data_IF_757197441132
#
_entry.id   IF_757197441132
#
_cell.length_a   1.000
_cell.length_b   1.000
_cell.length_c   1.000
_cell.angle_alpha   90.00
_cell.angle_beta   90.00
_cell.angle_gamma   90.00
#
_symmetry.space_group_name_H-M   'P 1'
#
loop_
_entity.id
_entity.type
_entity.pdbx_description
1 polymer ?
#
# COMPACT_ATOMS: atom_id res chain seq x y z
N UNK A 1 -5.86 -56.60 8.77
CA UNK A 1 -6.53 -55.47 8.16
C UNK A 1 -7.43 -54.17 8.92
N UNK A 2 -6.69 -53.15 9.39
CA UNK A 2 -6.77 -51.92 8.82
C UNK A 2 -8.14 -51.31 8.71
N UNK A 3 -8.40 -50.57 9.31
CA UNK A 3 -8.00 -49.25 9.76
C UNK A 3 -8.74 -48.29 11.05
N UNK A 4 -8.22 -47.88 12.23
CA UNK A 4 -8.21 -47.03 12.81
C UNK A 4 -8.50 -45.40 12.52
N UNK A 5 -9.52 -44.24 13.18
CA UNK A 5 -9.02 -43.39 13.62
C UNK A 5 -10.18 -41.85 12.30
N UNK A 6 -11.14 -42.08 12.15
CA UNK A 6 -11.73 -40.41 12.10
C UNK A 6 -11.37 -39.30 13.74
N UNK A 7 -10.22 -38.62 13.03
CA UNK A 7 -10.12 -37.41 13.86
C UNK A 7 -11.22 -36.59 13.42
N UNK A 8 -12.70 -36.04 14.65
CA UNK A 8 -13.62 -35.38 14.49
C UNK A 8 -12.83 -34.04 15.28
N UNK A 9 -12.42 -32.89 14.66
CA UNK A 9 -12.10 -31.79 15.14
C UNK A 9 -13.52 -30.69 15.15
N UNK A 10 -13.48 -30.56 16.55
CA UNK A 10 -14.49 -29.70 16.76
C UNK A 10 -14.95 -28.19 16.49
N UNK A 11 -15.72 -27.73 16.23
CA UNK A 11 -16.20 -26.44 15.71
C UNK A 11 -15.62 -25.23 16.28
N UNK A 12 -14.84 -25.02 17.66
CA UNK A 12 -14.42 -23.84 18.28
C UNK A 12 -12.80 -23.36 17.41
N UNK A 13 -12.30 -23.94 16.59
CA UNK A 13 -11.20 -23.20 16.07
C UNK A 13 -11.99 -21.86 15.20
N UNK A 14 -12.98 -22.23 14.05
CA UNK A 14 -13.55 -21.33 13.13
C UNK A 14 -14.30 -19.95 14.01
N UNK A 15 -14.54 -19.76 15.49
CA UNK A 15 -15.14 -18.78 16.22
C UNK A 15 -14.24 -17.50 16.44
N UNK A 16 -12.35 -17.95 16.41
CA UNK A 16 -11.51 -16.92 16.94
C UNK A 16 -11.37 -16.44 15.43
N UNK A 17 -11.06 -16.28 14.21
CA UNK A 17 -11.14 -15.67 12.95
C UNK A 17 -12.07 -14.54 12.90
N UNK A 18 -13.52 -14.58 13.21
CA UNK A 18 -13.98 -13.48 12.83
C UNK A 18 -13.68 -12.16 13.79
N UNK A 19 -12.69 -12.08 14.19
CA UNK A 19 -12.46 -10.81 14.99
C UNK A 19 -11.09 -10.25 14.55
N UNK A 20 -10.59 -11.02 13.41
CA UNK A 20 -9.32 -10.28 12.94
C UNK A 20 -9.51 -9.28 11.88
N UNK A 21 -10.52 -9.52 11.14
CA UNK A 21 -11.71 -8.87 10.04
C UNK A 21 -11.65 -7.00 10.10
N UNK A 22 -11.06 -7.11 11.65
CA UNK A 22 -11.28 -5.30 12.60
C UNK A 22 -10.32 -4.51 12.26
N UNK A 23 -9.44 -5.86 12.72
CA UNK A 23 -7.77 -5.25 12.64
C UNK A 23 -7.02 -4.80 11.16
N UNK A 24 -7.29 -5.33 10.03
CA UNK A 24 -6.12 -4.64 9.01
C UNK A 24 -6.54 -3.19 8.85
N UNK A 25 -8.32 -2.65 8.89
CA UNK A 25 -8.23 -0.86 8.54
C UNK A 25 -7.56 -0.27 10.08
N UNK A 26 -7.28 -0.73 10.87
CA UNK A 26 -6.94 0.63 12.29
C UNK A 26 -5.25 -0.03 12.23
N UNK A 27 -4.60 -1.07 11.41
CA UNK A 27 -3.42 -1.35 11.53
C UNK A 27 -2.82 -1.06 9.98
N UNK A 28 -3.07 0.17 8.89
CA UNK A 28 -2.88 0.78 8.09
C UNK A 28 -2.11 2.02 8.17
N UNK A 29 -1.25 1.72 8.18
CA UNK A 29 -0.35 2.81 8.75
C UNK A 29 -0.32 4.17 7.64
N UNK A 30 -0.14 5.32 8.47
CA UNK A 30 -0.56 6.41 7.96
C UNK A 30 0.31 7.08 7.20
N UNK A 31 1.04 7.03 6.02
CA UNK A 31 2.10 7.52 5.43
C UNK A 31 2.43 8.72 4.62
N UNK A 32 2.48 9.25 3.97
CA UNK A 32 2.46 10.24 2.94
C UNK A 32 3.64 10.21 1.71
N UNK A 33 3.32 10.48 0.67
CA UNK A 33 4.57 10.35 -0.51
C UNK A 33 3.92 11.81 -1.26
N UNK A 34 5.13 12.29 -1.95
CA UNK A 34 4.92 13.39 -2.56
C UNK A 34 6.18 13.03 -3.60
N UNK A 35 5.91 13.83 -4.46
CA UNK A 35 7.47 14.00 -5.76
C UNK A 35 7.49 15.41 -6.06
N UNK A 36 8.40 16.09 -6.85
CA UNK A 36 8.90 17.29 -7.49
C UNK A 36 9.69 17.11 -8.43
N UNK A 37 9.47 17.71 -9.54
CA UNK A 37 10.64 17.92 -10.60
C UNK A 37 10.74 19.67 -11.04
N UNK A 38 11.88 19.88 -11.61
CA UNK A 38 12.95 21.10 -12.04
C UNK A 38 13.14 21.64 -12.98
N UNK A 39 13.52 22.52 -13.75
CA UNK A 39 13.91 22.79 -15.15
C UNK A 39 14.95 22.43 -15.75
N UNK A 40 15.84 22.42 -14.27
CA UNK A 40 17.15 21.16 -14.69
C UNK A 40 17.07 19.28 -14.92
N UNK A 41 15.83 19.27 -14.77
CA UNK A 41 15.77 17.37 -15.15
C UNK A 41 16.03 16.55 -13.73
N UNK A 42 15.49 17.26 -12.55
CA UNK A 42 15.76 16.72 -11.16
C UNK A 42 14.68 16.55 -10.97
N UNK A 43 15.13 15.22 -10.40
CA UNK A 43 13.51 14.50 -9.98
C UNK A 43 13.27 14.18 -8.41
N UNK A 44 12.77 14.22 -8.05
CA UNK A 44 12.61 13.62 -6.50
C UNK A 44 11.07 12.66 -5.92
N UNK A 45 11.09 11.85 -5.59
CA UNK A 45 10.40 10.58 -5.31
C UNK A 45 10.06 10.20 -3.70
N UNK A 46 9.73 10.87 -2.60
CA UNK A 46 9.94 10.83 -1.85
C UNK A 46 8.46 10.41 -0.68
N UNK A 47 8.84 9.27 -0.12
CA UNK A 47 7.85 8.60 0.91
C UNK A 47 8.03 8.90 1.89
N UNK A 48 7.60 9.49 2.85
CA UNK A 48 7.69 9.86 4.05
C UNK A 48 7.06 9.63 5.69
N UNK A 49 6.91 8.64 6.58
CA UNK A 49 5.99 8.30 7.85
C UNK A 49 6.69 8.19 8.92
N UNK A 50 5.30 8.02 9.75
CA UNK A 50 5.64 7.89 11.38
C UNK A 50 5.09 6.27 12.07
N UNK A 51 4.88 5.66 10.65
CA UNK A 51 4.21 4.34 10.94
C UNK A 51 2.57 4.87 10.80
N UNK A 52 1.71 4.67 11.96
CA UNK A 52 0.12 4.74 12.10
C UNK A 52 0.10 6.05 12.37
N UNK A 53 -1.33 6.22 11.96
CA UNK A 53 -1.90 7.42 12.60
C UNK A 53 -1.66 8.03 14.03
N UNK A 54 -0.89 9.64 13.72
CA UNK A 54 -0.08 10.05 14.81
C UNK A 54 1.57 9.16 15.88
N UNK A 55 1.52 8.11 14.85
CA UNK A 55 2.83 7.36 15.32
C UNK A 55 2.02 6.39 16.44
N UNK A 56 2.90 7.18 17.84
CA UNK A 56 3.01 6.41 19.25
C UNK A 56 1.79 7.12 19.38
N UNK A 57 1.51 8.14 19.04
CA UNK A 57 0.51 9.39 19.95
C UNK A 57 0.99 9.61 20.71
N UNK A 58 2.37 10.00 20.98
CA UNK A 58 3.11 10.88 21.75
C UNK A 58 3.74 12.32 21.37
N UNK A 59 3.65 13.17 21.84
CA UNK A 59 3.66 14.42 21.59
C UNK A 59 5.03 15.01 22.01
N UNK A 60 5.94 15.20 22.01
CA UNK A 60 7.23 15.18 22.73
C UNK A 60 6.50 17.17 23.41
N UNK A 61 6.87 16.82 24.89
CA UNK A 61 6.86 18.18 25.31
C UNK A 61 7.31 18.99 25.35
N UNK A 62 6.63 20.62 25.09
CA UNK A 62 7.07 21.90 25.09
C UNK A 62 7.65 22.09 23.48
N UNK A 63 7.87 20.80 22.36
CA UNK A 63 8.03 20.68 21.13
C UNK A 63 6.86 20.60 19.74
N UNK A 64 6.02 20.19 20.03
CA UNK A 64 5.28 19.94 19.44
C UNK A 64 5.46 18.96 18.46
N UNK A 65 6.08 18.08 18.07
CA UNK A 65 5.98 16.94 17.44
C UNK A 65 6.21 15.60 18.04
N UNK A 66 5.47 14.87 17.16
CA UNK A 66 4.87 13.49 17.15
C UNK A 66 6.00 12.59 17.10
N UNK A 67 5.90 11.43 18.18
CA UNK A 67 7.31 10.11 17.86
C UNK A 67 6.65 8.88 16.86
N UNK A 68 7.32 8.81 16.00
CA UNK A 68 6.38 7.42 15.15
C UNK A 68 6.56 6.15 16.43
N UNK A 69 5.95 5.67 15.66
CA UNK A 69 6.22 3.63 16.24
C UNK A 69 6.49 2.78 15.63
N UNK A 70 7.40 3.52 14.47
CA UNK A 70 7.71 2.28 13.68
C UNK A 70 8.67 1.00 13.60
N UNK A 71 9.30 0.78 15.32
CA UNK A 71 9.71 -0.38 15.25
C UNK A 71 8.39 -1.46 15.47
N UNK A 72 7.13 -1.20 15.54
CA UNK A 72 6.42 -1.74 15.44
C UNK A 72 6.67 -2.84 14.16
N UNK A 73 6.53 -2.22 12.86
CA UNK A 73 7.30 -2.81 11.61
C UNK A 73 8.73 -4.18 12.17
N UNK A 74 8.89 -4.75 13.04
CA UNK A 74 9.49 -6.00 13.59
C UNK A 74 8.46 -6.63 13.54
N UNK A 75 9.06 -7.85 13.58
CA UNK A 75 8.30 -8.87 13.91
C UNK A 75 8.21 -9.42 15.40
N UNK A 76 6.88 -9.49 15.62
CA UNK A 76 7.03 -9.73 17.57
C UNK A 76 7.19 -10.54 17.98
N UNK A 77 7.62 -11.80 16.97
CA UNK A 77 8.15 -13.24 17.33
C UNK A 77 9.54 -13.41 16.80
N UNK A 78 10.68 -13.22 17.47
CA UNK A 78 12.11 -13.32 17.01
C UNK A 78 12.26 -14.30 16.35
N UNK A 79 13.68 -14.29 15.84
CA UNK A 79 13.83 -15.69 15.24
C UNK A 79 14.39 -15.63 13.39
N UNK A 80 13.65 -14.58 13.09
CA UNK A 80 13.27 -14.01 11.55
C UNK A 80 14.33 -13.12 10.95
N UNK A 81 14.19 -12.90 10.15
CA UNK A 81 15.01 -11.69 9.32
C UNK A 81 14.50 -10.77 9.95
N UNK A 82 13.17 -10.16 10.06
CA UNK A 82 12.75 -8.86 10.80
C UNK A 82 12.78 -9.09 12.03
N UNK A 83 13.69 -9.42 12.85
CA UNK A 83 13.43 -9.86 14.08
C UNK A 83 14.07 -8.14 14.26
N UNK A 84 13.69 -7.92 16.21
CA UNK A 84 14.05 -6.41 16.43
C UNK A 84 15.57 -6.95 17.21
N UNK A 85 17.02 -6.15 16.45
CA UNK A 85 18.02 -6.20 17.05
C UNK A 85 18.31 -4.32 17.01
N UNK A 86 19.64 -4.52 18.67
CA UNK A 86 20.13 -3.02 18.65
C UNK A 86 20.89 -2.47 17.15
N UNK A 87 20.36 -1.34 16.65
CA UNK A 87 20.65 -0.48 15.73
C UNK A 87 20.05 -1.20 14.19
N UNK A 88 19.51 -1.89 14.43
CA UNK A 88 18.65 -2.20 13.13
C UNK A 88 17.26 -1.87 13.21
N UNK A 89 16.83 -1.45 11.69
CA UNK A 89 15.83 -0.93 11.17
C UNK A 89 14.79 -1.71 10.95
N UNK A 90 13.79 -1.74 11.16
CA UNK A 90 12.49 -2.43 10.42
C UNK A 90 12.22 -2.61 9.05
N UNK A 91 11.76 -3.66 8.93
CA UNK A 91 11.37 -4.01 7.51
C UNK A 91 10.03 -2.62 6.94
N UNK A 92 10.38 -2.10 5.88
CA UNK A 92 9.45 -0.85 5.47
C UNK A 92 8.91 -1.35 4.01
N UNK A 93 7.58 -1.14 3.75
CA UNK A 93 7.27 -1.25 2.53
C UNK A 93 7.07 -0.10 1.87
N UNK A 94 7.61 1.18 1.60
CA UNK A 94 7.89 2.12 1.47
C UNK A 94 8.41 1.70 -0.26
N UNK A 95 7.94 2.21 -1.46
CA UNK A 95 8.07 2.04 -2.38
C UNK A 95 8.41 3.49 -3.45
N UNK A 96 9.23 3.90 -2.78
CA UNK A 96 9.31 5.60 -3.80
C UNK A 96 10.09 5.21 -4.90
N UNK A 97 9.41 5.41 -6.49
CA UNK A 97 9.76 4.71 -7.66
C UNK A 97 10.04 5.56 -8.71
N UNK A 98 11.41 5.79 -9.27
CA UNK A 98 11.68 6.91 -10.75
C UNK A 98 11.69 5.65 -11.89
N UNK A 99 10.94 5.63 -12.53
CA UNK A 99 10.99 5.09 -13.69
C UNK A 99 11.73 5.64 -15.46
N UNK A 100 12.39 5.05 -15.85
CA UNK A 100 13.27 5.24 -16.70
C UNK A 100 12.88 4.70 -18.15
N UNK A 101 12.35 5.48 -19.14
CA UNK A 101 12.53 4.76 -20.52
C UNK A 101 13.27 4.89 -21.94
N UNK A 102 13.87 4.52 -22.20
CA UNK A 102 14.87 4.73 -23.21
C UNK A 102 16.46 5.60 -22.44
N UNK A 103 16.65 5.13 -21.56
CA UNK A 103 17.46 6.28 -20.41
C UNK A 103 17.01 8.12 -20.14
N UNK A 104 15.78 8.24 -20.18
CA UNK A 104 15.32 9.47 -19.88
C UNK A 104 14.38 8.91 -18.99
N UNK A 105 14.13 10.24 -17.79
CA UNK A 105 12.80 10.19 -17.00
C UNK A 105 11.63 10.08 -17.47
N UNK A 106 10.89 8.64 -17.21
CA UNK A 106 9.28 9.11 -17.85
C UNK A 106 8.46 8.79 -16.46
N UNK A 107 8.55 8.70 -15.77
CA UNK A 107 7.36 8.82 -14.32
C UNK A 107 8.47 8.51 -13.20
N UNK A 108 7.55 9.64 -12.05
CA UNK A 108 7.97 9.08 -10.56
C UNK A 108 6.34 8.95 -9.68
N UNK A 109 6.36 7.50 -8.99
CA UNK A 109 5.11 7.30 -8.69
C UNK A 109 5.87 6.58 -7.12
N UNK A 110 4.75 7.04 -6.16
CA UNK A 110 4.70 5.96 -5.06
C UNK A 110 3.54 6.77 -3.86
N UNK A 111 3.03 5.68 -3.12
CA UNK A 111 1.88 5.63 -2.24
C UNK A 111 2.40 5.82 -0.62
N UNK A 112 1.44 5.92 0.11
CA UNK A 112 1.38 5.41 1.31
C UNK A 112 0.36 4.19 1.27
N UNK A 113 0.11 3.71 2.55
CA UNK A 113 -0.76 2.58 2.52
C UNK A 113 0.21 0.91 3.49
N UNK A 114 0.50 1.57 4.23
CA UNK A 114 2.08 0.46 4.59
C UNK A 114 2.31 -0.71 3.90
N UNK A 115 1.95 -2.34 4.20
CA UNK A 115 1.96 -3.25 2.91
C UNK A 115 1.38 -2.88 1.76
N UNK A 116 0.72 -2.30 1.65
CA UNK A 116 -0.59 -2.09 0.48
C UNK A 116 0.35 -1.19 -0.93
N UNK A 117 1.65 -0.77 -0.46
CA UNK A 117 2.42 0.49 -0.87
C UNK A 117 2.95 -0.34 -2.14
N UNK A 118 3.30 -1.55 -2.02
CA UNK A 118 4.22 -2.14 -3.31
C UNK A 118 2.95 -2.40 -4.25
N UNK A 119 1.72 -2.87 -3.82
CA UNK A 119 0.86 -3.71 -5.08
C UNK A 119 0.30 -2.45 -5.21
N UNK A 120 -0.13 -1.17 -4.47
CA UNK A 120 0.07 0.30 -5.09
C UNK A 120 0.69 0.89 -6.23
N UNK A 121 1.66 0.84 -6.37
CA UNK A 121 2.85 1.69 -7.07
C UNK A 121 2.89 0.17 -8.39
N UNK A 122 2.63 -0.99 -7.88
CA UNK A 122 2.83 -2.08 -9.37
C UNK A 122 1.71 -1.84 -10.13
N UNK A 123 0.52 -1.85 -9.52
CA UNK A 123 -0.43 -1.72 -10.19
C UNK A 123 -0.81 -0.51 -11.15
N UNK A 124 -0.17 0.82 -10.65
CA UNK A 124 -0.09 1.77 -11.05
C UNK A 124 0.85 2.05 -12.67
N UNK A 125 2.15 0.69 -12.16
CA UNK A 125 2.96 0.69 -13.40
C UNK A 125 2.75 0.14 -14.60
N UNK A 126 1.78 -1.04 -14.06
CA UNK A 126 0.88 -1.83 -14.73
C UNK A 126 0.23 -1.33 -15.56
N UNK A 127 -0.94 -0.56 -15.14
CA UNK A 127 -1.80 0.37 -15.74
C UNK A 127 -1.14 0.98 -16.97
N UNK A 128 -0.21 2.01 -16.62
CA UNK A 128 0.33 2.95 -17.74
C UNK A 128 1.73 2.29 -18.72
N UNK A 129 1.94 1.06 -18.49
CA UNK A 129 3.33 0.54 -18.93
C UNK A 129 2.45 -0.58 -19.79
N UNK A 130 1.46 -1.52 -19.45
CA UNK A 130 1.09 -2.37 -20.00
C UNK A 130 -0.66 -2.49 -21.09
N UNK A 131 -1.34 -1.41 -20.01
CA UNK A 131 -2.77 -0.82 -20.84
C UNK A 131 -3.11 0.50 -21.09
N UNK A 132 -1.36 0.97 -21.06
CA UNK A 132 -1.43 2.30 -21.90
C UNK A 132 -2.12 3.44 -21.83
N UNK A 133 -2.73 3.06 -20.25
CA UNK A 133 -3.72 4.27 -19.31
C UNK A 133 -3.46 5.69 -19.57
N UNK A 134 -3.48 6.80 -19.67
CA UNK A 134 -3.32 7.92 -19.13
C UNK A 134 -3.10 8.03 -17.78
N UNK A 135 -2.05 9.08 -17.24
CA UNK A 135 -1.54 9.44 -16.13
C UNK A 135 -2.78 9.28 -15.32
N UNK A 136 -4.06 10.05 -15.54
CA UNK A 136 -4.75 10.61 -14.09
C UNK A 136 -5.81 9.15 -14.29
N UNK A 137 -5.93 8.52 -15.42
CA UNK A 137 -6.74 7.07 -15.46
C UNK A 137 -5.96 5.72 -14.46
N UNK A 138 -4.35 5.90 -15.28
CA UNK A 138 -3.55 4.80 -14.21
C UNK A 138 -3.90 4.87 -12.47
N UNK A 139 -3.61 6.15 -12.46
CA UNK A 139 -3.76 6.60 -10.74
C UNK A 139 -4.94 6.14 -10.35
N UNK A 140 -6.16 6.53 -11.04
CA UNK A 140 -7.93 6.65 -10.31
C UNK A 140 -8.08 5.18 -10.36
N UNK A 141 -7.90 4.23 -11.51
CA UNK A 141 -8.45 3.15 -11.71
C UNK A 141 -8.73 2.39 -10.03
N UNK A 142 -9.46 1.36 -9.94
CA UNK A 142 -9.58 0.49 -8.79
C UNK A 142 -8.76 -0.64 -8.58
N UNK A 143 -8.14 -0.46 -7.16
CA UNK A 143 -6.95 -1.49 -6.47
C UNK A 143 -7.30 -2.69 -6.44
N UNK A 144 -6.48 -3.67 -6.04
CA UNK A 144 -7.22 -4.76 -5.14
C UNK A 144 -5.67 -5.21 -4.22
N UNK A 145 -5.70 -5.72 -3.43
CA UNK A 145 -4.39 -5.95 -2.30
C UNK A 145 -5.06 -7.51 -1.90
N UNK A 146 -3.94 -8.61 -1.89
CA UNK A 146 -4.40 -10.06 -1.29
C UNK A 146 -2.92 -9.75 -0.76
N UNK A 147 -2.58 -10.86 0.40
CA UNK A 147 -1.39 -10.75 0.79
C UNK A 147 -1.31 -12.35 1.43
N UNK A 148 -1.56 -12.44 2.99
CA UNK A 148 -1.70 -13.40 3.94
C UNK A 148 -2.77 -13.98 4.48
N UNK A 149 -3.27 -12.48 4.05
CA UNK A 149 -4.85 -12.63 5.32
C UNK A 149 -5.45 -13.41 4.20
N UNK A 150 -6.60 -14.28 4.94
CA UNK A 150 -7.90 -14.48 4.35
C UNK A 150 -8.72 -13.66 3.40
N UNK A 151 -8.76 -12.14 3.66
CA UNK A 151 -9.69 -11.44 2.82
C UNK A 151 -8.79 -10.56 2.05
N UNK A 152 -9.27 -10.80 0.59
CA UNK A 152 -8.79 -9.68 -0.59
C UNK A 152 -9.16 -7.94 -0.29
N UNK A 153 -8.67 -7.11 -0.16
CA UNK A 153 -9.05 -5.76 0.18
C UNK A 153 -8.78 -5.17 -1.17
N UNK A 154 -10.36 -4.85 -1.54
CA UNK A 154 -11.08 -4.11 -2.72
C UNK A 154 -11.56 -2.76 -2.77
N UNK A 155 -11.27 -2.01 -3.70
CA UNK A 155 -11.57 -0.31 -3.82
C UNK A 155 -12.99 -0.75 -4.62
N UNK A 156 -13.98 0.78 -4.30
CA UNK A 156 -15.38 1.02 -5.30
C UNK A 156 -14.73 1.27 -6.63
N UNK A 157 -15.48 0.50 -7.39
CA UNK A 157 -15.50 0.33 -8.80
C UNK A 157 -14.76 -0.89 -9.28
N UNK A 158 -14.62 -1.72 -8.64
CA UNK A 158 -13.90 -3.32 -9.24
C UNK A 158 -15.63 -3.88 -9.48
N UNK A 159 -15.34 -4.56 -10.82
CA UNK A 159 -16.18 -4.95 -11.37
C UNK A 159 -16.85 -6.48 -10.34
N UNK A 160 -17.91 -6.11 -10.02
CA UNK A 160 -18.36 -7.78 -9.07
C UNK A 160 -18.73 -8.87 -10.06
N UNK A 161 -18.58 -9.03 -11.13
CA UNK A 161 -18.55 -9.76 -12.02
C UNK A 161 -16.86 -10.30 -12.03
N UNK A 162 -16.30 -9.39 -12.06
CA UNK A 162 -14.76 -9.66 -11.54
C UNK A 162 -14.66 -10.74 -10.22
N UNK A 163 -15.20 -9.97 -9.18
CA UNK A 163 -15.34 -10.68 -7.68
C UNK A 163 -15.71 -11.68 -7.95
N UNK A 164 -17.01 -11.86 -8.46
CA UNK A 164 -17.61 -13.31 -8.22
C UNK A 164 -16.85 -14.58 -8.79
N UNK A 165 -16.48 -14.13 -10.27
CA UNK A 165 -15.25 -15.14 -10.44
C UNK A 165 -14.51 -15.55 -9.68
N UNK A 166 -13.55 -14.52 -8.88
CA UNK A 166 -12.61 -14.75 -8.27
C UNK A 166 -12.96 -15.53 -7.06
N UNK A 167 -14.46 -15.14 -6.53
CA UNK A 167 -14.80 -16.01 -5.62
C UNK A 167 -15.05 -17.81 -5.26
N UNK A 168 -15.57 -17.88 -7.13
CA UNK A 168 -15.47 -19.21 -7.13
C UNK A 168 -14.13 -19.76 -7.78
N UNK A 169 -13.57 -19.08 -6.99
CA UNK A 169 -11.86 -20.00 -7.40
C UNK A 169 -11.34 -19.63 -6.39
N UNK A 170 -12.26 -19.27 -5.25
CA UNK A 170 -11.85 -19.65 -3.57
C UNK A 170 -10.85 -18.46 -2.79
N UNK A 171 -11.02 -17.06 -3.66
CA UNK A 171 -10.38 -16.13 -3.37
C UNK A 171 -11.60 -15.15 -2.15
N UNK A 172 -11.68 -15.00 -1.00
CA UNK A 172 -12.27 -14.19 -0.01
C UNK A 172 -12.42 -13.20 -0.16
N UNK A 173 -13.23 -12.09 -0.27
CA UNK A 173 -13.03 -10.40 -0.52
C UNK A 173 -13.62 -9.65 0.88
N UNK A 174 -13.02 -8.54 1.16
CA UNK A 174 -13.34 -8.26 2.96
C UNK A 174 -14.83 -8.02 2.50
N UNK A 175 -16.29 -7.78 2.94
CA UNK A 175 -17.33 -7.42 3.13
C UNK A 175 -17.45 -6.12 1.97
N UNK A 176 -16.53 -5.13 2.70
CA UNK A 176 -16.68 -3.59 2.67
C UNK A 176 -15.33 -2.93 1.48
N UNK A 177 -15.69 -2.51 0.49
CA UNK A 177 -14.73 -1.74 -0.30
C UNK A 177 -14.05 -0.88 0.70
N UNK A 178 -12.75 -0.30 0.35
CA UNK A 178 -11.97 0.65 1.19
C UNK A 178 -10.95 0.98 0.09
N UNK A 179 -10.47 2.34 0.33
CA UNK A 179 -9.32 3.23 -0.42
C UNK A 179 -8.31 2.59 -0.10
N UNK A 180 -7.03 2.08 -1.22
CA UNK A 180 -6.06 1.47 -0.88
C UNK A 180 -4.63 2.88 -1.70
N UNK A 181 -4.49 3.38 -0.94
CA UNK A 181 -3.11 4.16 -0.90
C UNK A 181 -3.47 5.26 -1.29
N UNK A 182 -2.66 6.56 -1.80
CA UNK A 182 -2.92 7.56 -2.11
C UNK A 182 -1.71 8.37 -3.05
N UNK A 183 -1.57 7.70 -4.18
CA UNK A 183 -0.52 8.01 -4.99
C UNK A 183 -0.31 9.49 -5.59
N UNK A 184 1.09 10.14 -5.83
CA UNK A 184 1.47 10.84 -6.15
C UNK A 184 2.52 10.48 -7.14
N UNK A 185 2.08 11.15 -8.53
CA UNK A 185 3.37 11.14 -9.65
C UNK A 185 3.83 12.47 -10.61
N UNK A 186 4.39 12.15 -11.23
CA UNK A 186 4.82 13.23 -12.10
C UNK A 186 5.60 12.44 -12.96
N UNK A 187 4.63 12.96 -14.60
CA UNK A 187 5.17 12.30 -15.83
C UNK A 187 5.46 13.49 -16.72
N UNK A 188 6.84 12.86 -17.42
CA UNK A 188 7.76 13.05 -18.04
C UNK A 188 7.15 13.29 -19.82
N UNK A 189 6.45 14.70 -20.37
CA UNK A 189 5.71 14.49 -21.60
C UNK A 189 5.82 15.51 -22.28
N UNK A 190 6.17 15.36 -23.25
CA UNK A 190 6.80 16.26 -24.42
C UNK A 190 7.84 17.62 -24.31
N UNK A 191 8.57 17.22 -23.14
CA UNK A 191 9.58 18.32 -22.87
C UNK A 191 8.42 19.48 -21.41
N UNK A 192 7.81 18.80 -21.14
CA UNK A 192 7.10 19.21 -19.94
C UNK A 192 7.05 18.01 -18.45
N UNK A 193 6.34 18.58 -17.56
CA UNK A 193 6.24 17.63 -16.56
C UNK A 193 4.38 17.80 -16.14
N UNK A 194 3.77 16.32 -16.19
CA UNK A 194 2.30 16.36 -15.80
C UNK A 194 2.71 16.28 -14.29
N UNK A 195 2.10 16.89 -13.36
CA UNK A 195 1.65 16.38 -12.24
C UNK A 195 0.15 15.54 -11.65
N UNK A 196 0.38 14.86 -11.10
CA UNK A 196 -1.26 14.13 -11.07
C UNK A 196 -1.39 13.44 -8.95
N UNK A 197 -2.23 14.07 -8.74
CA UNK A 197 -2.12 13.40 -7.12
C UNK A 197 -3.99 12.67 -7.22
N UNK A 198 -3.77 11.95 -6.51
CA UNK A 198 -4.81 10.77 -6.18
C UNK A 198 -5.65 11.19 -5.63
N UNK A 199 -6.73 11.20 -5.75
CA UNK A 199 -8.20 12.10 -5.33
C UNK A 199 -8.82 11.36 -4.16
N UNK A 200 -8.12 10.02 -3.29
CA UNK A 200 -8.12 9.39 -2.71
C UNK A 200 -8.17 10.46 -0.86
N UNK A 201 -7.30 11.09 -1.13
CA UNK A 201 -7.30 12.58 -0.53
C UNK A 201 -7.02 14.10 -0.82
N UNK A 202 -6.99 14.77 -0.15
CA UNK A 202 -7.15 16.62 -0.79
C UNK A 202 -5.54 16.69 -0.81
N UNK A 203 -4.65 15.61 -1.84
CA UNK A 203 -3.64 16.46 -2.73
C UNK A 203 -3.69 17.68 -3.56
N UNK A 204 -2.44 17.64 -4.04
CA UNK A 204 -3.01 19.00 -5.45
C UNK A 204 -1.72 18.91 -5.82
N UNK A 205 -2.10 19.70 -7.53
CA UNK A 205 -0.82 19.76 -8.01
C UNK A 205 -0.68 21.19 -8.23
N UNK A 206 0.45 21.39 -8.57
CA UNK A 206 1.57 22.65 -8.81
C UNK A 206 2.35 22.92 -9.53
N UNK A 207 2.08 23.34 -10.90
CA UNK A 207 2.72 23.69 -11.95
C UNK A 207 3.64 24.98 -11.93
N UNK A 208 4.79 25.14 -12.51
CA UNK A 208 6.11 26.33 -12.12
C UNK A 208 6.01 26.86 -13.58
#
# INVERSE_FOLDING_TARGET
MVAQNESNTAPSERTNQKRAASSLQSDLGQTTHFTTADSEGNLVSWTSTIEQFFGTGIMVPDHGFMLNNELTDFDAKPGGPNEVEPTKRPLSSTSPTIVFKDGAPFMTVGSPGGKTIITTVAQIILNVAEFGMSPAEAIAEPRLYDDVDPEVIWEPGLPSEARQQLQALGHEFADEPMPLGNAQAIFAQDGAYLGVADGRRDGSVVGL
#
